data_IF_344248497298
#
_entry.id   IF_344248497298
#
_cell.length_a   1.000
_cell.length_b   1.000
_cell.length_c   1.000
_cell.angle_alpha   90.00
_cell.angle_beta   90.00
_cell.angle_gamma   90.00
#
_symmetry.space_group_name_H-M   'P 1'
#
loop_
_entity.id
_entity.type
_entity.pdbx_description
1 polymer ?
#
# COMPACT_ATOMS: atom_id res chain seq x y z
N UNK A 1 -2.08 3.62 10.06
CA UNK A 1 -1.27 3.37 8.73
C UNK A 1 0.22 3.86 8.86
N UNK A 2 0.91 2.62 8.36
CA UNK A 2 2.38 2.82 7.91
C UNK A 2 2.78 4.75 7.61
N UNK A 3 3.89 4.67 8.17
CA UNK A 3 4.08 6.70 7.76
C UNK A 3 4.73 6.70 6.49
N UNK A 4 5.44 5.60 5.91
CA UNK A 4 5.95 5.17 4.75
C UNK A 4 5.67 4.17 4.59
N UNK A 5 6.21 3.75 3.23
CA UNK A 5 6.18 2.40 2.20
C UNK A 5 7.26 1.81 3.21
N UNK A 6 6.76 0.06 3.36
CA UNK A 6 7.67 -0.93 3.71
C UNK A 6 8.88 -0.67 2.99
N UNK A 7 10.33 -0.34 3.75
CA UNK A 7 11.59 -0.29 3.01
C UNK A 7 11.83 -1.92 2.77
N UNK A 8 13.29 -1.98 2.16
CA UNK A 8 13.72 -3.08 1.63
C UNK A 8 14.60 -3.87 2.99
N UNK A 9 14.65 -3.09 4.16
CA UNK A 9 15.65 -3.19 5.39
C UNK A 9 14.37 -4.09 6.18
N UNK A 10 13.08 -3.53 6.59
CA UNK A 10 11.89 -3.93 7.11
C UNK A 10 11.23 -5.17 6.65
N UNK A 11 11.00 -5.28 5.24
CA UNK A 11 10.69 -6.51 4.30
C UNK A 11 11.65 -7.67 4.84
N UNK A 12 12.95 -7.20 4.17
CA UNK A 12 14.01 -8.81 4.55
C UNK A 12 14.44 -9.30 5.97
N UNK A 13 14.02 -8.36 6.88
CA UNK A 13 14.32 -8.49 8.40
C UNK A 13 12.72 -9.60 8.75
N UNK A 14 11.50 -9.05 8.31
CA UNK A 14 10.29 -9.78 8.46
C UNK A 14 10.29 -11.00 7.86
N UNK A 15 10.44 -11.10 6.02
CA UNK A 15 10.20 -12.10 5.53
C UNK A 15 11.25 -13.38 5.93
N UNK A 16 12.52 -13.20 6.37
CA UNK A 16 13.41 -14.45 6.46
C UNK A 16 14.27 -14.32 5.40
N UNK A 17 14.33 -13.36 4.06
CA UNK A 17 14.78 -13.53 2.96
C UNK A 17 16.26 -13.21 3.54
N UNK A 18 17.43 -14.40 3.32
CA UNK A 18 18.48 -14.52 3.96
C UNK A 18 19.85 -13.63 3.42
N UNK A 19 19.35 -12.69 2.75
CA UNK A 19 19.79 -11.77 1.51
C UNK A 19 20.77 -10.35 2.70
N UNK A 20 21.26 -10.23 2.34
CA UNK A 20 21.86 -9.06 3.11
C UNK A 20 21.34 -7.96 2.16
N UNK A 21 20.61 -7.21 2.76
CA UNK A 21 19.93 -6.04 2.22
C UNK A 21 21.31 -5.09 1.97
N UNK A 22 21.77 -4.37 1.22
CA UNK A 22 22.81 -2.98 1.02
C UNK A 22 22.53 -1.83 1.93
N UNK A 23 23.28 -1.51 2.46
CA UNK A 23 22.72 -0.54 3.78
C UNK A 23 22.39 0.79 2.73
N UNK A 24 23.23 0.95 1.90
CA UNK A 24 22.51 2.36 1.36
C UNK A 24 21.31 2.28 0.53
N UNK A 25 21.05 1.14 0.47
CA UNK A 25 19.51 0.69 -0.36
C UNK A 25 18.76 0.49 1.01
N UNK A 26 18.88 -0.42 2.15
CA UNK A 26 17.78 -0.28 2.54
C UNK A 26 17.02 0.48 3.33
N UNK A 27 16.89 1.78 3.45
CA UNK A 27 15.54 2.59 3.68
C UNK A 27 14.95 3.29 2.37
N UNK A 28 15.31 2.42 0.86
CA UNK A 28 14.32 2.31 -0.39
C UNK A 28 13.01 1.44 -0.15
N UNK A 29 11.70 1.90 -0.66
CA UNK A 29 10.83 0.65 -0.93
C UNK A 29 11.38 -0.99 -1.05
N UNK A 30 10.67 -1.31 -0.56
CA UNK A 30 10.42 -2.52 -0.69
C UNK A 30 9.72 -2.27 -2.01
N UNK A 31 10.10 -3.30 -3.45
CA UNK A 31 9.63 -3.19 -4.64
C UNK A 31 9.78 -4.49 -5.06
N UNK A 32 9.31 -4.93 -5.84
CA UNK A 32 9.21 -5.92 -7.09
C UNK A 32 8.62 -7.25 -6.52
N UNK A 33 8.01 -6.68 -5.92
CA UNK A 33 6.78 -7.75 -5.08
C UNK A 33 5.37 -7.57 -5.16
N UNK A 34 4.76 -9.08 -5.59
CA UNK A 34 3.52 -9.75 -5.86
C UNK A 34 2.12 -8.81 -4.32
N UNK A 35 1.07 -8.75 -4.82
CA UNK A 35 0.25 -9.13 -3.48
C UNK A 35 0.35 -9.89 -2.79
N UNK A 36 0.58 -10.99 -3.30
CA UNK A 36 0.79 -12.29 -2.47
C UNK A 36 1.92 -12.31 -1.54
N UNK A 37 2.94 -11.55 -1.66
CA UNK A 37 4.34 -11.53 -1.28
C UNK A 37 3.89 -10.23 0.15
N UNK A 38 2.91 -9.99 -0.45
CA UNK A 38 2.34 -8.42 0.82
C UNK A 38 1.36 -9.19 1.81
N UNK A 39 1.12 -10.10 1.53
CA UNK A 39 0.23 -10.79 2.63
C UNK A 39 1.38 -11.83 3.44
N UNK A 40 2.11 -12.19 2.87
CA UNK A 40 2.98 -13.25 3.76
C UNK A 40 3.69 -12.27 4.43
N UNK A 41 4.16 -11.07 4.04
CA UNK A 41 5.28 -9.48 5.16
C UNK A 41 3.40 -9.79 6.13
N UNK A 42 2.38 -9.18 5.78
CA UNK A 42 1.68 -8.84 7.03
C UNK A 42 1.58 -9.60 7.64
N UNK A 43 1.55 -11.14 7.42
CA UNK A 43 1.18 -11.52 8.83
C UNK A 43 2.35 -12.34 9.66
N UNK A 44 3.81 -12.13 8.66
CA UNK A 44 4.77 -12.63 9.50
C UNK A 44 5.29 -11.32 10.47
N UNK A 45 4.75 -9.95 9.94
CA UNK A 45 5.18 -8.71 11.04
C UNK A 45 4.33 -9.24 11.88
N UNK A 46 2.64 -9.44 12.28
CA UNK A 46 1.89 -9.97 13.14
C UNK A 46 1.89 -10.69 13.90
N UNK A 47 2.63 -11.71 13.29
CA UNK A 47 3.29 -13.03 14.52
C UNK A 47 4.39 -12.54 14.82
N UNK A 48 5.15 -11.78 14.12
CA UNK A 48 7.06 -10.94 14.70
C UNK A 48 6.48 -10.25 16.53
N UNK A 49 5.61 -9.48 16.08
CA UNK A 49 4.43 -8.34 16.80
C UNK A 49 4.03 -8.95 18.04
N UNK A 50 3.80 -10.26 17.78
CA UNK A 50 2.85 -11.15 18.81
C UNK A 50 0.93 -11.00 18.59
N UNK A 51 0.50 -9.95 17.51
CA UNK A 51 -0.64 -9.83 17.25
C UNK A 51 -1.24 -10.92 16.23
N UNK A 52 -2.58 -10.83 16.26
CA UNK A 52 -3.91 -12.16 15.80
C UNK A 52 -3.69 -11.61 13.98
N UNK A 53 -3.07 -12.51 13.53
CA UNK A 53 -2.58 -12.20 11.84
C UNK A 53 -3.91 -11.83 11.05
N UNK A 54 -4.32 -10.88 10.19
CA UNK A 54 -5.04 -10.86 9.46
C UNK A 54 -5.51 -11.79 7.93
N UNK A 55 -4.48 -12.52 7.80
CA UNK A 55 -5.01 -13.52 6.13
C UNK A 55 -4.75 -14.90 7.00
N UNK A 56 -5.84 -15.94 6.20
CA UNK A 56 -5.67 -17.08 6.70
C UNK A 56 -5.75 -17.76 4.62
N UNK A 57 -5.23 -18.89 4.46
CA UNK A 57 -4.72 -18.97 3.14
C UNK A 57 -5.01 -20.81 3.78
N UNK A 58 -5.83 -21.63 3.17
CA UNK A 58 -6.44 -22.76 3.43
C UNK A 58 -6.11 -23.38 4.60
N UNK A 59 -6.81 -22.07 5.41
CA UNK A 59 -7.04 -22.50 6.90
C UNK A 59 -5.94 -22.40 7.74
N UNK A 60 -4.70 -21.81 7.28
CA UNK A 60 -3.64 -21.62 8.18
C UNK A 60 -3.58 -19.65 8.31
N UNK A 61 -3.14 -18.91 9.51
CA UNK A 61 -2.91 -18.00 9.52
C UNK A 61 -1.16 -18.14 9.54
N UNK A 62 -0.65 -18.74 9.93
CA UNK A 62 1.02 -18.94 9.40
C UNK A 62 1.88 -19.13 8.17
N UNK A 63 2.43 -17.96 7.81
CA UNK A 63 2.68 -18.05 6.17
C UNK A 63 3.67 -18.96 5.90
N UNK A 64 4.43 -19.82 7.03
CA UNK A 64 5.22 -21.04 6.26
C UNK A 64 3.96 -21.85 6.26
N UNK A 65 3.14 -22.28 6.44
CA UNK A 65 2.08 -23.45 5.81
C UNK A 65 1.38 -23.33 4.58
N UNK A 66 1.56 -22.05 4.09
CA UNK A 66 0.89 -21.22 2.89
C UNK A 66 1.70 -22.03 1.06
N UNK A 67 3.14 -22.60 1.68
CA UNK A 67 4.03 -22.87 0.59
C UNK A 67 4.98 -21.99 -0.26
N UNK A 68 5.59 -21.91 -1.12
CA UNK A 68 5.90 -21.12 -1.95
C UNK A 68 5.15 -19.94 -3.09
N UNK A 69 5.47 -18.41 -2.52
CA UNK A 69 4.52 -17.94 -3.60
C UNK A 69 4.34 -18.08 -4.70
N UNK A 70 3.54 -18.00 -5.16
CA UNK A 70 2.74 -18.17 -6.67
C UNK A 70 3.80 -17.00 -7.45
N UNK A 71 4.19 -17.54 -8.86
CA UNK A 71 4.92 -16.81 -9.56
C UNK A 71 3.76 -16.39 -10.94
N UNK A 72 2.58 -17.32 -10.70
CA UNK A 72 1.24 -16.90 -11.46
C UNK A 72 0.14 -17.21 -11.02
N UNK A 73 -1.19 -17.00 -11.67
CA UNK A 73 -2.36 -17.09 -11.04
C UNK A 73 -3.02 -18.35 -10.07
N UNK A 74 -3.32 -18.10 -8.49
CA UNK A 74 -3.01 -19.48 -8.05
C UNK A 74 -4.95 -19.23 -7.16
N UNK A 75 -5.76 -20.40 -7.64
CA UNK A 75 -6.92 -20.07 -6.85
C UNK A 75 -6.73 -20.19 -5.33
N UNK A 76 -5.71 -21.49 -5.10
CA UNK A 76 -5.70 -21.35 -3.28
C UNK A 76 -5.20 -20.33 -2.66
N UNK A 77 -4.50 -19.19 -3.29
CA UNK A 77 -4.05 -17.75 -2.35
C UNK A 77 -5.31 -17.12 -3.31
N UNK A 78 -5.80 -16.70 -3.96
CA UNK A 78 -7.07 -16.24 -4.34
C UNK A 78 -7.94 -16.47 -3.34
N UNK A 79 -8.22 -17.85 -2.68
CA UNK A 79 -9.84 -17.72 -1.55
C UNK A 79 -8.57 -17.46 -0.15
N UNK A 80 -7.96 -16.84 -0.38
CA UNK A 80 -7.63 -15.68 0.83
C UNK A 80 -8.36 -15.40 1.49
N UNK A 81 -8.33 -15.11 2.93
CA UNK A 81 -9.92 -14.65 3.72
C UNK A 81 -9.19 -13.91 4.44
N UNK A 82 -9.60 -13.04 4.27
CA UNK A 82 -9.07 -11.74 5.62
C UNK A 82 -9.85 -11.49 6.97
N UNK A 83 -9.54 -11.50 8.16
CA UNK A 83 -10.37 -11.22 9.41
C UNK A 83 -10.26 -10.20 9.55
N UNK A 84 -11.25 -9.19 9.29
CA UNK A 84 -11.37 -7.70 9.60
C UNK A 84 -11.23 -7.10 10.94
N UNK A 85 -11.39 -8.62 11.86
CA UNK A 85 -11.51 -8.38 13.58
C UNK A 85 -10.13 -8.45 14.20
N UNK A 86 -9.48 -9.10 13.78
CA UNK A 86 -7.69 -9.52 13.93
C UNK A 86 -7.45 -7.96 14.07
N UNK A 87 -5.90 -7.69 14.92
CA UNK A 87 -5.57 -6.66 14.99
C UNK A 87 -3.80 -6.95 14.97
N UNK A 88 -3.65 -7.57 13.78
CA UNK A 88 -2.31 -7.95 12.96
C UNK A 88 -2.68 -6.72 12.28
N UNK A 89 -1.36 -6.28 11.17
CA UNK A 89 -1.03 -5.96 10.01
C UNK A 89 -1.59 -6.35 8.61
N UNK A 90 -1.98 -5.94 8.23
CA UNK A 90 -2.71 -5.89 6.59
C UNK A 90 -2.74 -4.69 5.42
N UNK A 91 -2.50 -5.57 4.59
CA UNK A 91 -2.96 -4.29 3.09
C UNK A 91 -3.91 -3.38 3.49
N UNK A 92 -3.81 -1.70 3.01
CA UNK A 92 -5.28 -0.82 3.11
C UNK A 92 -5.94 -1.79 2.51
N UNK A 93 -7.37 -1.34 2.37
CA UNK A 93 -8.41 -1.28 1.59
C UNK A 93 -8.22 0.27 0.61
N UNK A 94 -8.63 0.01 -0.33
CA UNK A 94 -8.58 0.98 -1.45
C UNK A 94 -8.94 2.55 -0.50
N UNK A 95 -10.26 2.36 0.09
CA UNK A 95 -10.77 3.18 0.70
C UNK A 95 -10.16 4.03 1.34
N UNK A 96 -9.41 2.88 2.64
CA UNK A 96 -7.96 3.82 3.62
C UNK A 96 -6.86 4.29 2.97
N UNK A 97 -6.73 3.62 2.17
CA UNK A 97 -5.92 4.28 0.80
C UNK A 97 -5.92 5.68 0.94
N UNK A 98 -6.90 5.66 -0.54
CA UNK A 98 -7.52 6.94 -0.87
C UNK A 98 -7.41 8.07 0.04
N UNK A 99 -8.64 7.83 1.06
CA UNK A 99 -8.76 8.53 2.50
C UNK A 99 -7.30 9.34 3.12
N UNK A 100 -6.27 8.38 3.47
CA UNK A 100 -4.99 8.93 3.90
C UNK A 100 -4.06 9.72 2.89
N UNK A 101 -4.32 9.46 1.36
CA UNK A 101 -3.82 10.31 0.54
C UNK A 101 -4.81 11.44 -0.26
N UNK A 102 -5.95 12.03 0.50
CA UNK A 102 -7.14 12.87 0.50
C UNK A 102 -6.22 13.89 2.04
N UNK A 103 -5.64 13.41 2.35
CA UNK A 103 -4.82 14.42 3.72
C UNK A 103 -6.46 14.85 4.62
N UNK A 104 -5.92 15.70 5.92
CA UNK A 104 -6.53 16.34 6.35
C UNK A 104 -6.99 17.70 5.71
N UNK A 105 -8.05 18.41 5.68
CA UNK A 105 -8.01 19.99 5.68
C UNK A 105 -7.58 20.41 6.91
N UNK A 106 -6.47 21.37 6.57
CA UNK A 106 -6.32 22.33 6.84
C UNK A 106 -6.90 23.54 7.74
N UNK A 107 -7.31 23.70 6.52
CA UNK A 107 -8.06 25.06 6.61
C UNK A 107 -9.73 24.73 7.82
N UNK A 108 -10.44 23.32 8.10
CA UNK A 108 -11.15 23.08 8.94
C UNK A 108 -10.90 21.47 9.72
N UNK A 109 -9.63 21.96 10.42
CA UNK A 109 -9.70 20.80 11.42
C UNK A 109 -10.49 19.84 12.10
N UNK A 110 -10.68 18.72 12.00
CA UNK A 110 -11.51 17.84 12.53
C UNK A 110 -12.82 17.54 12.26
N UNK A 111 -13.03 18.01 10.72
CA UNK A 111 -14.07 17.57 9.53
C UNK A 111 -13.61 16.91 8.46
N UNK A 112 -14.93 16.07 8.14
CA UNK A 112 -14.33 15.20 7.17
C UNK A 112 -13.92 15.59 5.47
N UNK A 113 -13.11 15.76 5.38
CA UNK A 113 -12.18 15.94 3.94
C UNK A 113 -13.16 15.43 2.80
N UNK A 114 -13.99 16.20 2.41
CA UNK A 114 -15.01 15.84 0.86
C UNK A 114 -14.23 16.08 -0.09
N UNK A 115 -13.17 17.22 -0.30
CA UNK A 115 -12.64 17.65 -1.69
C UNK A 115 -11.12 16.89 -2.15
N UNK A 116 -10.76 16.43 -0.84
CA UNK A 116 -9.37 16.10 -1.08
C UNK A 116 -9.15 15.12 -2.53
N UNK A 117 -9.97 14.30 -2.84
CA UNK A 117 -10.11 13.56 -4.38
C UNK A 117 -9.66 14.45 -5.14
N UNK A 118 -9.93 15.70 -5.37
CA UNK A 118 -9.46 16.88 -6.74
C UNK A 118 -8.12 16.86 -6.26
N UNK A 119 -7.07 16.78 -5.10
CA UNK A 119 -5.48 16.86 -5.45
C UNK A 119 -4.62 16.34 -6.60
N UNK A 120 -4.21 16.89 -7.06
CA UNK A 120 -3.19 16.88 -8.02
C UNK A 120 -1.88 15.69 -7.55
N UNK A 121 -1.75 15.66 -6.33
CA UNK A 121 -0.82 14.84 -5.38
C UNK A 121 -0.97 14.71 -3.78
N UNK A 122 -0.84 14.04 -3.56
CA UNK A 122 -0.93 13.90 -1.74
C UNK A 122 -0.36 15.04 -0.98
N UNK A 123 -0.85 16.00 -0.36
CA UNK A 123 -0.22 16.76 0.21
C UNK A 123 -0.30 18.62 -0.93
N UNK A 124 -1.07 18.42 -1.53
CA UNK A 124 -1.32 19.31 -2.54
C UNK A 124 -2.41 20.83 -1.85
N UNK A 125 -2.00 21.57 -2.45
CA UNK A 125 -2.70 22.53 -1.63
C UNK A 125 -2.97 23.94 -2.81
N UNK A 126 -2.74 23.52 -4.10
CA UNK A 126 -3.43 24.26 -5.53
C UNK A 126 -2.03 25.26 -5.49
N UNK A 127 -0.99 25.37 -4.67
CA UNK A 127 -0.12 26.49 -4.92
C UNK A 127 1.93 25.76 -4.98
N UNK A 128 1.68 24.29 -4.43
CA UNK A 128 2.66 23.78 -4.40
C UNK A 128 3.07 22.95 -5.07
N UNK A 129 4.39 22.99 -5.37
CA UNK A 129 4.83 21.67 -6.44
C UNK A 129 4.98 20.43 -6.37
N UNK A 130 4.79 19.43 -7.11
CA UNK A 130 4.70 18.10 -7.01
C UNK A 130 5.70 17.20 -6.43
N UNK A 131 7.05 17.91 -7.64
CA UNK A 131 8.57 17.79 -7.03
C UNK A 131 8.60 17.77 -5.93
N UNK A 132 8.12 18.59 -4.66
CA UNK A 132 8.40 18.43 -3.44
C UNK A 132 8.36 17.37 -2.69
N UNK A 133 6.99 16.25 -3.16
CA UNK A 133 6.10 15.86 -2.04
C UNK A 133 6.16 14.33 -3.16
N UNK A 134 6.62 14.13 -4.02
CA UNK A 134 6.91 12.82 -4.98
C UNK A 134 8.09 12.36 -5.64
N UNK A 135 8.30 11.47 -6.36
CA UNK A 135 9.47 10.90 -6.75
C UNK A 135 8.52 10.30 -7.98
N UNK A 136 9.04 11.04 -9.41
CA UNK A 136 7.90 10.49 -10.31
C UNK A 136 8.82 10.34 -11.74
N UNK A 137 8.45 10.35 -13.17
CA UNK A 137 9.39 9.94 -14.02
C UNK A 137 10.14 11.14 -14.13
N UNK A 138 10.11 12.39 -13.88
CA UNK A 138 10.62 13.46 -14.20
C UNK A 138 11.46 13.66 -13.28
N UNK A 139 11.94 13.48 -11.97
CA UNK A 139 12.60 14.00 -10.66
C UNK A 139 13.41 12.72 -10.29
N UNK A 140 13.19 11.54 -10.59
CA UNK A 140 13.59 10.15 -9.66
C UNK A 140 14.41 9.33 -10.50
N UNK A 141 15.28 9.77 -11.80
CA UNK A 141 16.41 9.08 -12.91
C UNK A 141 15.88 8.14 -12.46
N UNK A 142 14.72 7.10 -12.97
CA UNK A 142 14.10 5.70 -13.29
C UNK A 142 14.54 4.90 -12.21
N UNK A 143 14.88 5.34 -10.68
CA UNK A 143 15.14 4.47 -10.06
C UNK A 143 13.70 5.10 -8.69
N UNK A 144 13.61 3.87 -7.58
CA UNK A 144 13.31 4.10 -6.58
C UNK A 144 14.34 5.18 -5.35
N UNK A 145 13.56 5.63 -4.59
CA UNK A 145 14.05 6.98 -3.55
C UNK A 145 14.10 6.41 -2.43
N UNK A 146 14.62 7.26 -1.34
CA UNK A 146 15.03 6.69 -0.21
C UNK A 146 13.38 7.33 0.13
N UNK A 147 12.56 6.52 1.52
CA UNK A 147 11.46 7.33 2.12
C UNK A 147 11.69 7.97 2.46
N UNK A 148 10.61 9.12 2.96
CA UNK A 148 10.77 10.12 3.94
C UNK A 148 11.23 11.23 3.27
N UNK A 149 11.90 11.25 2.34
CA UNK A 149 13.02 12.11 1.36
C UNK A 149 12.35 13.53 0.60
N UNK A 150 10.61 13.15 0.31
CA UNK A 150 9.92 14.04 0.01
C UNK A 150 9.22 14.93 1.58
N UNK A 151 8.09 15.83 1.15
CA UNK A 151 7.29 16.17 2.25
C UNK A 151 6.15 15.79 2.23
N UNK A 152 5.62 15.09 3.82
CA UNK A 152 4.59 14.51 4.07
C UNK A 152 3.00 14.99 3.37
N UNK A 153 2.08 14.75 3.53
CA UNK A 153 0.69 15.69 3.16
C UNK A 153 0.73 15.69 4.91
N UNK A 154 -0.93 16.54 4.69
CA UNK A 154 -1.44 16.98 6.27
C UNK A 154 -0.97 16.23 7.31
N UNK A 155 -1.37 14.76 7.12
CA UNK A 155 -1.54 13.40 7.93
C UNK A 155 0.13 12.97 8.38
N UNK A 156 1.07 13.74 8.10
CA UNK A 156 2.26 13.17 8.32
C UNK A 156 2.79 11.76 7.52
N UNK A 157 1.94 11.61 6.66
CA UNK A 157 1.98 10.48 5.45
C UNK A 157 3.25 11.04 4.31
N UNK A 158 4.42 9.88 4.27
CA UNK A 158 4.69 10.42 2.73
C UNK A 158 4.47 9.37 1.75
N UNK A 159 5.17 9.55 0.21
CA UNK A 159 5.41 8.23 -0.71
C UNK A 159 3.93 8.12 -0.99
N UNK A 160 2.54 8.99 -0.65
CA UNK A 160 1.58 8.65 -0.59
C UNK A 160 1.11 8.80 -2.86
N UNK A 161 2.36 9.98 -3.16
CA UNK A 161 2.15 10.23 -4.87
C UNK A 161 3.60 9.83 -4.90
N UNK A 162 4.11 8.88 -5.86
CA UNK A 162 5.22 8.29 -6.59
C UNK A 162 5.93 7.47 -5.76
N UNK A 163 7.30 7.59 -5.99
CA UNK A 163 8.28 6.18 -5.84
C UNK A 163 7.73 4.70 -5.90
N UNK A 164 6.88 4.22 -5.44
CA UNK A 164 6.00 2.96 -5.67
C UNK A 164 4.64 2.66 -5.33
N UNK A 165 3.92 2.10 -6.55
CA UNK A 165 3.22 2.39 -6.54
C UNK A 165 2.52 1.27 -5.04
N UNK A 166 1.44 1.54 -4.51
CA UNK A 166 1.21 0.81 -3.71
C UNK A 166 -0.08 -0.46 -3.73
N UNK A 167 0.17 -1.97 -3.29
CA UNK A 167 -0.69 -2.69 -2.91
C UNK A 167 -2.13 -2.63 -1.95
N UNK A 168 -3.43 -2.42 -2.58
CA UNK A 168 -4.57 -2.30 -1.82
C UNK A 168 -5.04 -4.11 -1.40
N UNK A 169 -6.15 -3.81 -0.87
CA UNK A 169 -6.75 -5.41 -0.56
C UNK A 169 -7.44 -5.58 -1.35
N UNK A 170 -8.06 -5.01 -1.96
CA UNK A 170 -9.56 -4.77 -3.00
C UNK A 170 -9.14 -5.55 -4.57
N UNK A 171 -10.20 -5.87 -4.64
CA UNK A 171 -9.97 -6.43 -6.28
C UNK A 171 -10.33 -5.09 -6.76
N UNK A 172 -10.28 -4.64 -8.08
CA UNK A 172 -10.49 -3.54 -9.22
C UNK A 172 -11.42 -3.67 -9.82
N UNK A 173 -12.55 -2.92 -9.41
CA UNK A 173 -13.80 -2.51 -10.53
C UNK A 173 -14.78 -1.09 -10.21
N UNK A 174 -15.44 -1.12 -10.70
CA UNK A 174 -16.47 0.64 -10.74
C UNK A 174 -16.34 0.11 -9.10
N UNK A 175 -16.83 1.51 -8.89
CA UNK A 175 -17.76 1.73 -7.25
C UNK A 175 -18.86 1.15 -7.56
N UNK A 176 -20.02 0.53 -6.48
CA UNK A 176 -21.24 0.40 -6.61
C UNK A 176 -21.70 1.42 -5.91
N UNK A 177 -22.68 1.96 -6.93
CA UNK A 177 -23.90 3.26 -6.59
C UNK A 177 -24.07 3.51 -5.31
N UNK A 178 -24.27 4.62 -4.98
CA UNK A 178 -24.40 4.72 -3.25
C UNK A 178 -23.56 5.31 -2.70
N UNK A 179 -24.01 5.74 -1.43
CA UNK A 179 -23.23 5.79 0.01
C UNK A 179 -22.40 4.28 0.38
N UNK A 180 -20.82 4.27 0.77
CA UNK A 180 -20.45 3.41 1.10
C UNK A 180 -19.75 3.35 2.28
N UNK A 181 -19.85 2.47 3.72
CA UNK A 181 -19.06 2.71 4.64
C UNK A 181 -18.22 1.45 4.88
N UNK A 182 -16.69 1.50 4.83
CA UNK A 182 -16.34 0.18 5.00
C UNK A 182 -15.73 -0.23 3.90
N UNK A 183 -15.83 0.29 2.99
CA UNK A 183 -16.19 -0.88 1.62
C UNK A 183 -14.64 -1.68 1.09
N UNK A 184 -14.51 -2.89 1.22
CA UNK A 184 -13.76 -3.99 1.15
C UNK A 184 -13.17 -4.26 -0.33
N UNK A 185 -13.63 -3.54 -1.29
CA UNK A 185 -13.64 -3.57 -2.20
C UNK A 185 -14.74 -5.18 -2.84
N UNK A 186 -15.25 -5.50 -4.16
CA UNK A 186 -15.79 -6.54 -5.18
C UNK A 186 -15.20 -8.04 -4.27
N UNK A 187 -16.33 -8.95 -3.43
CA UNK A 187 -15.74 -10.00 -3.29
C UNK A 187 -15.38 -10.78 -4.48
N UNK A 188 -15.16 -10.84 -5.76
CA UNK A 188 -14.61 -11.36 -6.71
C UNK A 188 -13.52 -10.96 -7.99
N UNK A 189 -12.51 -10.88 -8.34
CA UNK A 189 -11.68 -10.00 -9.44
C UNK A 189 -10.87 -10.46 -10.11
N UNK A 190 -10.47 -10.30 -10.80
CA UNK A 190 -8.98 -10.75 -11.73
C UNK A 190 -7.79 -9.91 -11.53
N UNK A 191 -8.10 -8.32 -10.96
CA UNK A 191 -6.69 -8.04 -10.66
C UNK A 191 -6.77 -7.30 -9.42
N UNK A 192 -6.02 -6.88 -8.43
CA UNK A 192 -6.01 -5.91 -7.29
C UNK A 192 -5.35 -4.51 -7.69
N UNK A 193 -6.07 -4.04 -6.63
CA UNK A 193 -5.84 -2.32 -6.81
C UNK A 193 -4.39 -2.28 -6.61
N UNK A 194 -3.56 -1.32 -7.30
CA UNK A 194 -2.94 -0.49 -6.82
C UNK A 194 -2.67 0.81 -6.78
N UNK A 195 -2.75 1.70 -5.83
CA UNK A 195 -2.44 3.41 -5.59
C UNK A 195 -1.15 4.25 -5.82
N UNK A 196 -1.37 5.32 -5.99
CA UNK A 196 -0.12 6.39 -5.86
C UNK A 196 0.88 6.61 -6.98
N UNK A 197 0.62 5.58 -7.76
CA UNK A 197 1.58 5.79 -9.35
C UNK A 197 2.92 5.57 -8.56
N UNK A 198 4.17 5.30 -9.35
CA UNK A 198 5.46 5.50 -8.66
C UNK A 198 6.03 6.42 -9.65
N UNK A 199 7.66 6.10 -9.40
CA UNK A 199 8.88 6.87 -10.33
C UNK A 199 8.88 6.73 -12.01
N UNK A 200 7.96 5.51 -12.45
CA UNK A 200 7.79 5.35 -13.17
C UNK A 200 7.14 6.15 -14.37
N UNK A 201 6.17 7.00 -13.33
CA UNK A 201 4.95 7.39 -14.22
C UNK A 201 5.04 8.62 -13.98
N UNK A 202 4.13 9.74 -15.11
CA UNK A 202 4.05 11.27 -14.92
C UNK A 202 3.12 11.51 -14.27
N UNK A 203 2.66 12.67 -13.65
CA UNK A 203 2.06 13.72 -12.98
C UNK A 203 0.57 13.22 -12.85
N UNK A 204 -0.01 12.64 -14.05
CA UNK A 204 -1.68 11.97 -14.00
C UNK A 204 -1.69 10.99 -13.38
N UNK A 205 -0.69 10.01 -13.38
CA UNK A 205 -0.86 8.80 -12.66
C UNK A 205 -0.62 8.98 -10.84
N UNK A 206 0.40 9.93 -10.63
CA UNK A 206 0.33 10.22 -9.16
C UNK A 206 -0.88 11.06 -8.79
N UNK A 207 -2.10 10.93 -9.02
CA UNK A 207 -3.31 11.91 -8.50
C UNK A 207 -3.64 11.02 -7.40
N UNK A 208 -4.23 11.77 -6.48
CA UNK A 208 -5.09 11.06 -5.21
C UNK A 208 -6.36 9.88 -5.53
N UNK A 209 -7.22 10.37 -6.84
CA UNK A 209 -7.73 9.61 -7.48
C UNK A 209 -7.79 8.66 -8.51
N UNK A 210 -5.99 8.67 -8.92
CA UNK A 210 -5.83 7.38 -9.56
C UNK A 210 -5.81 5.92 -9.42
N UNK A 211 -6.16 5.53 -9.96
CA UNK A 211 -6.37 3.88 -9.96
C UNK A 211 -5.58 3.07 -11.03
N UNK A 212 -4.54 2.19 -10.75
CA UNK A 212 -4.36 1.31 -11.55
C UNK A 212 -4.29 -0.01 -10.67
N UNK A 213 -4.31 -1.07 -11.82
CA UNK A 213 -4.49 -2.46 -11.29
C UNK A 213 -3.53 -3.69 -11.88
N UNK A 214 -3.06 -4.59 -11.18
CA UNK A 214 -2.27 -5.84 -11.42
C UNK A 214 -2.65 -7.30 -10.99
N UNK A 215 -2.50 -7.77 -12.17
CA UNK A 215 -2.47 -9.49 -11.06
C UNK A 215 -1.95 -9.90 -10.48
N UNK A 216 -2.62 -10.50 -9.21
CA UNK A 216 -2.23 -10.54 -7.91
C UNK A 216 -0.78 -11.16 -7.80
N UNK A 217 -0.16 -11.99 -8.91
CA UNK A 217 0.88 -12.32 -8.81
C UNK A 217 1.87 -11.65 -9.38
N UNK A 218 1.92 -11.04 -10.24
CA UNK A 218 2.64 -9.98 -11.04
C UNK A 218 3.95 -8.96 -9.96
N UNK A 219 4.83 -9.10 -10.36
CA UNK A 219 6.42 -8.65 -9.98
C UNK A 219 6.68 -7.52 -10.28
N UNK A 220 6.58 -6.35 -10.19
CA UNK A 220 7.13 -5.16 -10.89
C UNK A 220 8.32 -4.30 -9.97
N UNK A 221 8.76 -3.76 -10.35
CA UNK A 221 10.11 -3.12 -9.82
C UNK A 221 9.71 -1.83 -9.16
N UNK A 222 8.55 -0.95 -9.41
CA UNK A 222 7.47 0.07 -9.07
C UNK A 222 6.68 0.00 -8.24
N UNK A 223 5.74 -1.71 -7.70
CA UNK A 223 5.13 -2.16 -6.95
C UNK A 223 5.90 -2.48 -5.80
N UNK A 224 5.19 -1.64 -4.38
CA UNK A 224 5.60 -2.28 -3.20
C UNK A 224 4.37 -1.99 -2.22
N UNK A 225 4.27 -1.65 -0.96
CA UNK A 225 3.40 -1.88 -0.09
C UNK A 225 3.46 -1.30 0.88
N UNK A 226 2.30 -0.60 2.00
CA UNK A 226 2.25 -0.18 3.27
C UNK A 226 1.04 -0.97 3.64
N UNK A 227 1.56 -0.78 4.95
CA UNK A 227 0.37 -1.61 5.92
C UNK A 227 -0.32 -0.80 6.72
N UNK A 228 -1.97 -0.84 7.47
CA UNK A 228 -2.32 -0.87 8.30
C UNK A 228 -2.68 -1.58 9.50
N UNK A 229 -2.91 -1.14 10.70
CA UNK A 229 -3.89 -2.13 11.45
C UNK A 229 -4.92 -1.22 12.46
N UNK A 230 -5.60 -2.20 12.85
CA UNK A 230 -6.65 -1.94 13.70
C UNK A 230 -5.75 -1.30 15.23
N UNK A 231 -5.81 0.00 15.56
CA UNK A 231 -5.83 0.43 16.94
C UNK A 231 -6.87 -0.19 17.85
N UNK A 232 -7.34 -1.24 18.53
CA UNK A 232 -8.50 -1.86 19.75
C UNK A 232 -8.38 -0.73 20.25
N UNK A 233 -8.96 0.40 20.43
CA UNK A 233 -9.35 1.82 21.73
C UNK A 233 -9.76 0.25 22.77
N UNK A 234 -8.92 0.37 23.53
CA UNK A 234 -9.83 0.04 25.08
C UNK A 234 -10.71 1.00 25.83
#
# INVERSE_FOLDING_TARGET
MGQYEVTRAQYTQVTGLRERVNPEEAELPADNLSWYDALVFCNRLSILEGLLPAYSIAGSTDPDNWGKVPIADSQVWNAVICDWTANGYRLPTEMEWFWAAMGADSAVPGQINIAGYQKAFAGSNLRNQIGDYAWYSSNANSNTQLVGSKKPNELGLYGLSGNVSEWCWDFYADYPAGALCNYQGPETGSKKVDRGGSYKFGETYLTVASRASSAPSIRNRYSGLRVVRAEILD
#
